data_IF_242886633572
#
_entry.id   IF_242886633572
#
_cell.length_a   1.000
_cell.length_b   1.000
_cell.length_c   1.000
_cell.angle_alpha   90.00
_cell.angle_beta   90.00
_cell.angle_gamma   90.00
#
_symmetry.space_group_name_H-M   'P 1'
#
loop_
_entity.id
_entity.type
_entity.pdbx_description
1 polymer ?
#
# COMPACT_ATOMS: atom_id res chain seq x y z
N UNK A 1 10.12 -2.63 15.96
CA UNK A 1 9.64 -1.82 15.41
C UNK A 1 8.55 -1.34 16.61
N UNK A 2 7.75 0.07 16.84
CA UNK A 2 7.40 0.39 17.87
C UNK A 2 5.88 0.22 16.94
N UNK A 3 4.60 0.17 17.69
CA UNK A 3 3.32 -0.38 17.37
C UNK A 3 2.57 1.22 16.67
N UNK A 4 3.42 2.54 17.09
CA UNK A 4 3.65 3.93 16.22
C UNK A 4 3.70 4.20 15.00
N UNK A 5 5.21 3.63 15.12
CA UNK A 5 6.32 3.63 13.75
C UNK A 5 5.37 2.26 12.60
N UNK A 6 4.91 1.64 13.21
CA UNK A 6 3.75 0.68 12.22
C UNK A 6 2.34 1.12 11.60
N UNK A 7 1.82 1.94 12.69
CA UNK A 7 0.94 2.69 12.17
C UNK A 7 0.85 3.78 11.47
N UNK A 8 2.08 4.38 10.90
CA UNK A 8 2.59 5.71 10.18
C UNK A 8 2.69 4.91 9.05
N UNK A 9 3.33 3.80 9.00
CA UNK A 9 4.08 3.08 7.67
C UNK A 9 2.50 2.51 6.98
N UNK A 10 1.73 2.19 7.98
CA UNK A 10 0.59 1.49 7.13
C UNK A 10 -0.21 2.62 6.57
N UNK A 11 -0.42 3.76 7.60
CA UNK A 11 -1.44 4.60 6.87
C UNK A 11 -0.76 5.72 5.50
N UNK A 12 1.33 5.69 5.28
CA UNK A 12 1.44 5.70 4.27
C UNK A 12 1.72 4.97 2.60
N UNK A 13 1.27 3.62 3.51
CA UNK A 13 1.75 2.41 2.29
C UNK A 13 0.36 2.75 1.64
N UNK A 14 -1.26 2.77 2.52
CA UNK A 14 -2.28 2.81 2.12
C UNK A 14 -2.26 3.82 1.02
N UNK A 15 -1.91 5.50 1.69
CA UNK A 15 -2.39 6.50 0.87
C UNK A 15 -1.42 6.47 -0.40
N UNK A 16 -0.22 6.32 -0.24
CA UNK A 16 0.57 6.16 -1.86
C UNK A 16 0.04 4.88 -2.92
N UNK A 17 -0.04 3.88 -2.22
CA UNK A 17 -0.87 2.84 -3.43
C UNK A 17 -2.09 3.03 -3.71
N UNK A 18 -2.98 3.63 -2.97
CA UNK A 18 -4.51 4.03 -3.34
C UNK A 18 -4.47 5.39 -4.62
N UNK A 19 -3.20 6.39 -3.91
CA UNK A 19 -3.19 7.50 -5.16
C UNK A 19 -2.38 6.93 -6.48
N UNK A 20 -1.76 5.92 -6.52
CA UNK A 20 -1.08 5.35 -7.77
C UNK A 20 -2.18 4.39 -8.37
N UNK A 21 -3.17 3.80 -7.51
CA UNK A 21 -4.13 3.24 -8.29
C UNK A 21 -5.04 4.06 -8.73
N UNK A 22 -5.55 5.51 -8.23
CA UNK A 22 -6.60 6.04 -8.97
C UNK A 22 -6.08 6.91 -9.88
N UNK A 23 -4.74 6.76 -10.35
CA UNK A 23 -4.02 7.46 -11.40
C UNK A 23 -3.73 6.67 -12.33
N UNK A 24 -3.81 5.16 -12.18
CA UNK A 24 -3.44 4.49 -13.15
C UNK A 24 -5.45 4.42 -13.72
N UNK A 25 -5.89 3.99 -13.02
CA UNK A 25 -7.67 4.28 -13.28
C UNK A 25 -8.14 4.98 -14.19
N UNK A 26 -7.65 6.59 -13.89
CA UNK A 26 -7.74 7.95 -14.84
C UNK A 26 -6.52 7.82 -16.12
N UNK A 27 -5.97 6.68 -16.10
CA UNK A 27 -5.12 6.65 -17.36
C UNK A 27 -5.64 5.41 -17.94
N UNK A 28 -6.69 4.43 -18.10
CA UNK A 28 -7.18 3.90 -18.53
C UNK A 28 -6.18 2.27 -18.42
N UNK A 29 -5.46 2.32 -17.23
CA UNK A 29 -4.77 1.35 -17.18
C UNK A 29 -5.21 0.42 -15.80
N UNK A 30 -6.20 -0.81 -15.98
CA UNK A 30 -6.59 -1.28 -15.33
C UNK A 30 -5.75 -2.72 -14.65
N UNK A 31 -4.77 -3.11 -15.40
CA UNK A 31 -3.56 -4.24 -15.08
C UNK A 31 -2.71 -3.39 -14.38
N UNK A 32 -2.15 -2.01 -14.32
CA UNK A 32 -1.41 -1.41 -13.02
C UNK A 32 -2.14 -0.82 -11.73
N UNK A 33 -3.37 -0.65 -11.98
CA UNK A 33 -4.47 -0.31 -10.94
C UNK A 33 -4.86 -1.57 -9.61
N UNK A 34 -4.89 -2.62 -10.32
CA UNK A 34 -4.36 -3.63 -9.80
C UNK A 34 -3.10 -4.45 -9.28
N UNK A 35 -2.00 -4.12 -9.97
CA UNK A 35 -0.76 -4.38 -9.23
C UNK A 35 -0.45 -3.43 -8.36
N UNK A 36 -0.90 -2.32 -7.99
CA UNK A 36 -0.92 -1.54 -6.88
C UNK A 36 -1.41 -1.81 -5.78
N UNK A 37 -2.63 -2.44 -6.09
CA UNK A 37 -3.48 -2.40 -4.75
C UNK A 37 -3.27 -4.04 -4.08
N UNK A 38 -2.03 -5.22 -4.99
CA UNK A 38 -1.44 -5.96 -4.65
C UNK A 38 -0.31 -5.98 -3.68
N UNK A 39 0.34 -5.20 -4.27
CA UNK A 39 1.58 -4.55 -3.93
C UNK A 39 1.08 -3.66 -2.21
N UNK A 40 0.19 -2.88 -2.22
CA UNK A 40 -0.36 -2.41 -1.22
C UNK A 40 -0.57 -3.54 -0.10
N UNK A 41 -1.39 -4.61 0.04
CA UNK A 41 -0.96 -5.72 0.50
C UNK A 41 0.01 -6.40 0.85
N UNK A 42 0.86 -6.80 -0.12
CA UNK A 42 2.14 -7.07 0.18
C UNK A 42 2.78 -6.41 1.50
N UNK A 43 2.89 -4.92 0.95
CA UNK A 43 3.94 -4.27 1.87
C UNK A 43 3.22 -4.42 2.98
N UNK A 44 2.03 -4.15 2.98
CA UNK A 44 1.15 -4.01 4.41
C UNK A 44 1.60 -5.30 5.23
N UNK A 45 1.46 -6.89 4.57
CA UNK A 45 1.60 -7.64 5.47
C UNK A 45 3.26 -7.92 5.78
N UNK A 46 4.44 -7.58 5.10
CA UNK A 46 5.56 -6.99 5.94
C UNK A 46 5.39 -6.33 6.67
N UNK A 47 4.94 -5.35 7.18
CA UNK A 47 4.83 -4.24 8.35
C UNK A 47 4.31 -5.10 9.45
N UNK A 48 3.18 -5.63 9.11
CA UNK A 48 2.66 -6.21 10.23
C UNK A 48 3.27 -7.54 11.09
N UNK A 49 4.21 -8.34 10.15
CA UNK A 49 5.02 -9.57 10.12
C UNK A 49 6.66 -8.93 10.92
N UNK A 50 6.45 -7.21 10.52
CA UNK A 50 7.77 -6.62 11.11
C UNK A 50 7.67 -6.26 12.78
N UNK A 51 6.27 -6.32 13.35
CA UNK A 51 5.65 -6.10 14.56
C UNK A 51 6.25 -7.62 15.50
N UNK A 52 7.45 -7.16 16.42
CA UNK A 52 7.51 -8.82 17.35
C UNK A 52 8.04 -7.95 18.40
#
# INVERSE_FOLDING_TARGET
MSNEEAAMMIQRIIRNELDDCERAIKNDDPQKALSELDDAVRKLKRVVASLH
#
